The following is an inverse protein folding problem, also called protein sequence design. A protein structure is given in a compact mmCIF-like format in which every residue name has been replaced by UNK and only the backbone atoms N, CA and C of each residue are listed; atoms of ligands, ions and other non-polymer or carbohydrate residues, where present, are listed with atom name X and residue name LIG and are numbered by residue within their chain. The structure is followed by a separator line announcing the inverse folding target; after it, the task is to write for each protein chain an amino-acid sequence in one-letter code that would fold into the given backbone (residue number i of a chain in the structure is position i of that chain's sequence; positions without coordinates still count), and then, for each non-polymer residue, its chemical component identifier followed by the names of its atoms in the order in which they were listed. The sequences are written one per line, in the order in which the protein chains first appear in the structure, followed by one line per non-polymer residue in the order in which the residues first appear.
data_IF_896653788979
#
_entry.id   IF_896653788979
#
_cell.length_a   1.000
_cell.length_b   1.000
_cell.length_c   1.000
_cell.angle_alpha   90.00
_cell.angle_beta   90.00
_cell.angle_gamma   90.00
#
_symmetry.space_group_name_H-M   'P 1'
#
loop_
_entity.id
_entity.type
_entity.pdbx_description
1 polymer ?
#
# COMPACT_ATOMS: atom_id res chain seq x y z
N UNK A 1 -24.89 14.36 -19.66
CA UNK A 1 -23.74 13.38 -19.36
C UNK A 1 -23.81 12.94 -18.60
N UNK A 2 -23.74 11.23 -18.24
CA UNK A 2 -23.47 10.63 -17.40
C UNK A 2 -22.36 10.62 -16.48
N UNK A 3 -22.57 9.47 -15.18
CA UNK A 3 -21.49 9.39 -14.61
C UNK A 3 -20.51 8.31 -15.65
N UNK A 4 -20.56 7.72 -15.96
CA UNK A 4 -19.75 6.79 -17.04
C UNK A 4 -18.99 7.59 -17.92
N UNK A 5 -19.65 8.47 -18.71
CA UNK A 5 -19.27 9.23 -19.59
C UNK A 5 -17.61 10.07 -18.84
N UNK A 6 -18.27 10.74 -17.75
CA UNK A 6 -17.09 11.61 -16.99
C UNK A 6 -16.32 11.01 -16.41
N UNK A 7 -15.96 9.72 -16.14
CA UNK A 7 -15.47 8.38 -15.87
C UNK A 7 -14.37 7.89 -16.94
N UNK A 8 -15.27 7.85 -17.77
CA UNK A 8 -14.60 7.14 -19.31
C UNK A 8 -13.08 8.50 -19.71
N UNK A 9 -13.99 9.91 -19.20
CA UNK A 9 -13.16 10.82 -19.95
C UNK A 9 -11.86 11.10 -18.74
N UNK A 10 -11.75 10.26 -17.90
CA UNK A 10 -10.99 10.78 -16.51
C UNK A 10 -10.28 9.93 -17.18
N UNK A 11 -10.42 8.41 -17.29
CA UNK A 11 -9.28 7.45 -17.21
C UNK A 11 -8.59 7.72 -19.00
N UNK A 12 -9.21 8.36 -20.16
CA UNK A 12 -9.07 8.65 -21.28
C UNK A 12 -7.48 10.02 -21.30
N UNK A 13 -8.09 10.46 -20.10
CA UNK A 13 -6.86 11.96 -20.14
C UNK A 13 -5.77 11.44 -18.73
N UNK A 14 -6.01 9.98 -18.43
CA UNK A 14 -4.60 9.77 -17.34
C UNK A 14 -4.98 10.12 -16.03
N UNK A 15 -6.07 10.66 -16.10
CA UNK A 15 -6.58 12.07 -14.60
C UNK A 15 -6.56 10.88 -13.28
N UNK A 16 -6.01 11.19 -12.24
CA UNK A 16 -5.52 10.28 -11.29
C UNK A 16 -6.71 10.60 -10.41
N UNK A 17 -7.51 11.69 -10.34
CA UNK A 17 -9.35 11.98 -9.84
C UNK A 17 -9.92 12.42 -10.39
N UNK A 18 -11.37 12.40 -10.65
CA UNK A 18 -12.02 12.77 -11.27
C UNK A 18 -12.84 13.48 -9.59
N UNK A 19 -13.19 15.18 -10.08
CA UNK A 19 -14.01 15.50 -8.47
C UNK A 19 -15.20 16.42 -8.94
N UNK A 20 -16.47 15.79 -8.76
CA UNK A 20 -17.49 16.77 -8.68
C UNK A 20 -17.88 17.10 -7.34
N UNK A 21 -18.47 18.36 -7.86
CA UNK A 21 -18.84 19.73 -6.73
C UNK A 21 -20.14 20.25 -7.46
N UNK A 22 -21.08 20.74 -6.23
CA UNK A 22 -22.43 20.48 -7.18
C UNK A 22 -22.47 22.31 -7.32
N UNK A 23 -22.70 22.80 -8.34
CA UNK A 23 -22.58 24.56 -8.39
C UNK A 23 -20.91 24.69 -9.28
N UNK A 24 -20.66 23.49 -9.44
CA UNK A 24 -19.27 23.92 -10.54
C UNK A 24 -19.02 22.98 -11.28
N UNK A 25 -18.54 22.91 -12.62
CA UNK A 25 -17.95 22.20 -13.88
C UNK A 25 -17.05 20.85 -12.96
N UNK A 26 -17.44 19.49 -13.51
CA UNK A 26 -17.00 18.37 -13.03
C UNK A 26 -15.02 18.97 -13.31
N UNK A 27 -14.34 18.26 -12.00
CA UNK A 27 -12.61 18.69 -12.51
C UNK A 27 -12.30 17.09 -12.32
N UNK A 28 -10.88 17.42 -13.46
CA UNK A 28 -9.78 15.91 -13.36
C UNK A 28 -8.53 16.21 -12.96
N UNK A 29 -7.87 15.88 -12.15
CA UNK A 29 -6.58 15.86 -11.77
C UNK A 29 -5.99 14.79 -12.11
N UNK A 30 -5.07 16.24 -12.83
CA UNK A 30 -3.68 15.55 -14.30
C UNK A 30 -2.58 16.12 -13.73
N UNK A 31 -1.94 14.61 -13.27
CA UNK A 31 -0.56 15.07 -13.22
C UNK A 31 -0.34 16.51 -11.93
N UNK A 32 -0.98 15.94 -11.04
CA UNK A 32 -1.09 16.47 -9.27
C UNK A 32 -2.17 17.87 -9.70
N UNK A 33 -2.63 18.65 -10.84
CA UNK A 33 -3.17 19.74 -10.95
C UNK A 33 -4.78 19.30 -11.57
N UNK A 34 -5.70 20.20 -10.97
CA UNK A 34 -7.21 20.10 -10.88
C UNK A 34 -7.57 21.07 -11.94
N UNK A 35 -8.01 20.56 -12.60
CA UNK A 35 -8.38 21.16 -14.00
C UNK A 35 -9.61 20.80 -14.62
N UNK A 36 -10.94 21.97 -15.00
CA UNK A 36 -12.39 22.27 -15.14
C UNK A 36 -12.02 21.20 -16.70
N UNK A 37 -13.46 20.47 -16.97
CA UNK A 37 -13.94 19.46 -17.84
C UNK A 37 -14.47 20.80 -18.40
N UNK A 38 -14.88 21.17 -19.46
CA UNK A 38 -15.48 21.82 -20.36
C UNK A 38 -16.78 21.92 -20.84
N UNK A 39 -17.15 21.63 -19.66
CA UNK A 39 -19.13 21.63 -19.65
C UNK A 39 -19.37 22.15 -18.58
N UNK A 40 -20.79 22.46 -18.56
CA UNK A 40 -21.62 23.37 -17.96
C UNK A 40 -21.72 22.68 -16.40
N UNK A 41 -21.78 23.49 -15.18
CA UNK A 41 -21.56 23.51 -14.08
C UNK A 41 -23.10 22.43 -13.57
N UNK A 42 -22.31 21.21 -12.70
CA UNK A 42 -23.80 20.51 -12.36
C UNK A 42 -24.53 21.04 -10.94
N UNK A 43 -25.74 20.92 -11.00
CA UNK A 43 -26.61 21.42 -9.94
C UNK A 43 -26.72 20.07 -8.78
N UNK A 44 -27.04 20.28 -7.72
CA UNK A 44 -26.91 19.31 -6.51
C UNK A 44 -27.80 18.48 -7.04
N UNK A 45 -29.19 18.53 -7.40
CA UNK A 45 -29.67 17.61 -7.69
C UNK A 45 -28.81 16.60 -9.16
N UNK A 46 -27.87 16.26 -9.70
CA UNK A 46 -27.74 16.44 -10.87
C UNK A 46 -26.33 15.73 -10.41
N UNK A 47 -25.59 16.26 -9.26
CA UNK A 47 -24.74 15.11 -8.74
C UNK A 47 -25.17 14.63 -7.49
N UNK A 48 -25.93 14.79 -6.84
CA UNK A 48 -26.22 13.65 -6.02
C UNK A 48 -26.97 12.51 -6.54
N UNK A 49 -27.63 12.58 -8.18
CA UNK A 49 -27.86 11.70 -8.93
C UNK A 49 -27.20 10.60 -9.40
N UNK A 50 -25.88 10.84 -9.77
CA UNK A 50 -25.28 10.68 -10.07
C UNK A 50 -24.42 9.88 -9.49
N UNK A 51 -24.01 10.21 -8.42
CA UNK A 51 -22.97 9.65 -6.87
C UNK A 51 -23.80 8.14 -6.68
N UNK A 52 -25.46 8.72 -6.44
CA UNK A 52 -26.68 7.72 -6.00
C UNK A 52 -26.87 6.63 -6.77
N UNK A 53 -26.95 6.60 -8.03
CA UNK A 53 -26.96 5.45 -8.81
C UNK A 53 -26.09 4.20 -8.77
N UNK A 54 -24.83 5.22 -8.67
CA UNK A 54 -23.77 3.83 -8.56
C UNK A 54 -23.46 3.07 -6.66
N UNK A 55 -24.61 3.40 -6.07
CA UNK A 55 -24.52 3.20 -4.81
C UNK A 55 -25.50 1.87 -4.58
N UNK A 56 -24.94 0.83 -3.83
CA UNK A 56 -26.19 0.09 -3.76
C UNK A 56 -26.78 0.64 -2.23
N UNK A 57 -28.24 -0.43 -2.28
CA UNK A 57 -29.09 0.05 -0.73
C UNK A 57 -28.26 0.25 0.42
N UNK A 58 -27.28 -0.04 0.84
CA UNK A 58 -26.34 -0.05 2.25
C UNK A 58 -25.36 1.06 1.89
N UNK A 59 -25.16 1.12 1.02
CA UNK A 59 -24.56 2.37 0.88
C UNK A 59 -24.98 3.65 1.08
N UNK A 60 -26.75 3.77 0.30
CA UNK A 60 -27.21 4.97 0.07
C UNK A 60 -27.83 4.68 1.14
N UNK A 61 -28.19 3.97 2.07
CA UNK A 61 -28.90 4.68 3.55
C UNK A 61 -27.83 4.98 4.59
N UNK A 62 -26.54 4.80 4.25
CA UNK A 62 -25.37 4.88 5.27
C UNK A 62 -24.97 6.66 4.44
N UNK A 63 -25.37 6.82 3.49
CA UNK A 63 -24.93 8.05 3.11
C UNK A 63 -25.93 9.38 3.25
N UNK A 64 -27.34 8.63 3.43
CA UNK A 64 -28.51 9.12 3.98
C UNK A 64 -28.42 9.84 5.34
N UNK A 65 -27.65 8.24 6.25
CA UNK A 65 -27.87 9.09 7.87
C UNK A 65 -26.59 9.28 8.59
N UNK A 66 -25.04 9.56 7.59
CA UNK A 66 -23.93 10.19 7.98
C UNK A 66 -23.43 11.16 6.91
N UNK A 67 -24.22 11.48 6.22
CA UNK A 67 -24.22 12.57 4.88
C UNK A 67 -22.61 12.59 4.04
N UNK A 68 -21.99 10.92 4.44
CA UNK A 68 -20.96 11.04 3.31
C UNK A 68 -20.77 9.32 3.83
N UNK A 69 -20.33 8.92 2.32
CA UNK A 69 -19.79 7.44 2.48
C UNK A 69 -18.35 6.96 1.40
N UNK A 70 -17.40 6.31 2.04
CA UNK A 70 -16.34 5.78 0.92
C UNK A 70 -17.16 4.33 0.60
N UNK A 71 -16.65 4.03 -0.74
CA UNK A 71 -16.78 2.77 -1.95
C UNK A 71 -16.19 2.42 -2.71
N UNK A 72 -16.28 1.15 -3.40
CA UNK A 72 -15.26 1.13 -4.54
C UNK A 72 -16.26 0.67 -5.15
N UNK A 73 -16.48 0.39 -6.99
CA UNK A 73 -17.11 -0.01 -7.94
C UNK A 73 -16.28 -0.01 -8.96
N UNK A 74 -16.46 -0.94 -9.82
CA UNK A 74 -15.95 -1.03 -11.30
C UNK A 74 -16.77 -0.84 -11.91
N UNK A 75 -16.45 -0.21 -13.04
CA UNK A 75 -16.86 -0.02 -14.61
C UNK A 75 -16.26 -1.22 -15.70
N UNK A 76 -16.89 -2.65 -15.81
CA UNK A 76 -16.38 -3.30 -16.81
C UNK A 76 -15.80 -2.79 -18.03
N UNK A 77 -14.29 -3.20 -18.56
CA UNK A 77 -13.73 -2.79 -19.50
C UNK A 77 -12.71 -1.46 -19.52
N UNK A 78 -13.29 -0.32 -18.57
CA UNK A 78 -13.05 0.52 -18.09
C UNK A 78 -11.75 0.85 -17.03
N UNK A 79 -12.43 0.50 -15.96
CA UNK A 79 -11.07 0.95 -14.81
C UNK A 79 -12.57 0.69 -13.46
N UNK A 80 -11.82 0.34 -12.04
CA UNK A 80 -11.93 0.34 -10.90
C UNK A 80 -11.63 1.66 -10.06
N UNK A 81 -13.06 1.83 -9.24
CA UNK A 81 -12.59 3.45 -8.98
C UNK A 81 -12.96 3.43 -7.25
N UNK A 82 -12.00 4.20 -6.76
CA UNK A 82 -12.68 4.53 -5.12
C UNK A 82 -13.60 5.57 -5.21
N UNK A 83 -14.51 5.74 -4.17
CA UNK A 83 -15.16 6.90 -4.33
C UNK A 83 -15.43 7.43 -3.19
N UNK A 84 -15.15 8.59 -2.66
CA UNK A 84 -15.68 9.40 -1.41
C UNK A 84 -16.94 10.53 -1.67
N UNK A 85 -18.04 9.59 -1.45
CA UNK A 85 -19.26 10.62 -1.69
C UNK A 85 -19.48 11.58 -0.49
N UNK A 86 -19.58 12.58 -0.48
CA UNK A 86 -19.95 14.15 1.19
C UNK A 86 -21.12 14.98 0.44
N UNK A 87 -21.45 15.95 1.50
CA UNK A 87 -21.97 16.58 1.59
C UNK A 87 -21.27 18.25 2.24
N UNK A 88 -21.28 19.31 1.23
CA UNK A 88 -20.90 20.53 1.46
C UNK A 88 -21.93 21.50 1.48
N UNK A 89 -21.59 22.49 1.41
CA UNK A 89 -22.38 23.76 1.43
C UNK A 89 -23.21 24.03 0.14
N UNK A 90 -22.22 23.76 -0.96
CA UNK A 90 -23.47 23.87 -2.25
C UNK A 90 -24.27 22.87 -2.66
N UNK A 91 -24.04 21.53 -1.77
CA UNK A 91 -24.93 20.56 -1.98
C UNK A 91 -23.78 19.15 -2.09
N UNK A 92 -24.32 18.27 -3.09
CA UNK A 92 -23.74 17.10 -3.00
C UNK A 92 -22.16 17.28 -3.88
N UNK A 93 -21.53 16.26 -2.91
CA UNK A 93 -20.24 16.52 -3.56
C UNK A 93 -19.41 15.01 -4.32
N UNK A 94 -18.35 14.91 -4.67
CA UNK A 94 -17.88 13.57 -4.68
C UNK A 94 -16.39 13.38 -5.17
N UNK A 95 -15.58 12.71 -5.15
CA UNK A 95 -14.33 12.37 -5.50
C UNK A 95 -13.96 10.90 -5.69
N UNK A 96 -14.09 10.60 -7.21
CA UNK A 96 -13.33 9.37 -7.93
C UNK A 96 -11.68 9.14 -8.22
N UNK A 97 -11.02 8.22 -7.42
CA UNK A 97 -9.93 7.92 -7.65
C UNK A 97 -9.67 6.87 -8.99
N UNK A 98 -9.41 6.90 -9.76
CA UNK A 98 -8.87 6.12 -10.74
C UNK A 98 -8.02 5.11 -10.16
N UNK A 99 -7.96 3.53 -10.06
CA UNK A 99 -7.60 2.48 -9.26
C UNK A 99 -6.59 1.80 -10.88
N UNK A 100 -5.62 1.97 -10.46
CA UNK A 100 -4.66 1.08 -11.84
C UNK A 100 -5.08 -0.08 -12.26
N UNK A 101 -5.83 -0.50 -13.89
CA UNK A 101 -5.76 -1.60 -14.14
C UNK A 101 -4.66 -2.79 -13.70
N UNK A 102 -3.50 -1.91 -13.93
CA UNK A 102 -1.98 -2.60 -14.68
C UNK A 102 -0.90 -2.67 -13.62
N UNK A 103 -0.93 -4.34 -12.87
CA UNK A 103 0.22 -4.53 -12.17
C UNK A 103 1.31 -4.45 -12.66
N UNK A 104 2.58 -3.35 -12.44
CA UNK A 104 3.82 -3.23 -12.77
C UNK A 104 4.39 -4.41 -12.15
N UNK A 105 5.25 -5.20 -12.79
CA UNK A 105 6.06 -6.12 -12.47
C UNK A 105 7.44 -5.45 -11.85
N UNK A 106 8.24 -6.85 -10.32
CA UNK A 106 8.94 -5.60 -9.53
C UNK A 106 10.15 -4.81 -10.79
N UNK A 107 10.63 -6.09 -11.76
CA UNK A 107 11.33 -5.05 -12.94
C UNK A 107 11.09 -4.09 -13.15
N UNK A 108 9.70 -3.67 -13.30
CA UNK A 108 9.26 -2.20 -14.05
C UNK A 108 9.30 -1.40 -13.10
N UNK A 109 8.79 -1.44 -12.22
CA UNK A 109 9.20 -1.05 -10.58
C UNK A 109 10.69 -0.65 -10.01
N UNK A 110 11.81 -1.29 -10.88
CA UNK A 110 13.26 -0.95 -10.41
C UNK A 110 13.90 -1.87 -9.12
N UNK A 111 12.85 -2.22 -8.65
CA UNK A 111 13.03 -2.58 -7.18
C UNK A 111 14.43 -3.79 -7.43
N UNK A 112 15.19 -3.76 -5.95
CA UNK A 112 16.44 -4.51 -6.16
C UNK A 112 15.93 -5.82 -6.11
N UNK A 113 16.83 -6.90 -6.53
CA UNK A 113 16.38 -8.38 -6.79
C UNK A 113 16.13 -8.97 -5.43
N UNK A 114 16.59 -8.41 -4.38
CA UNK A 114 15.83 -9.44 -3.28
C UNK A 114 14.61 -9.38 -3.31
N UNK A 115 13.88 -8.30 -3.66
CA UNK A 115 12.49 -8.70 -3.78
C UNK A 115 12.10 -9.72 -4.62
N UNK A 116 12.17 -10.20 -5.64
CA UNK A 116 11.91 -11.19 -6.19
C UNK A 116 11.97 -12.70 -4.89
N UNK A 117 13.63 -12.82 -4.27
CA UNK A 117 13.43 -13.80 -3.78
C UNK A 117 13.01 -13.69 -2.51
N UNK A 118 12.64 -12.32 -2.05
CA UNK A 118 11.23 -12.19 -0.48
C UNK A 118 10.29 -12.82 -1.04
N UNK A 119 9.57 -12.60 -1.95
CA UNK A 119 8.24 -12.84 -2.81
C UNK A 119 8.19 -14.27 -2.69
N UNK A 120 9.22 -15.18 -2.32
CA UNK A 120 9.00 -16.78 -2.81
C UNK A 120 9.09 -16.99 -2.11
N UNK A 121 9.50 -16.65 -0.86
CA UNK A 121 9.71 -17.23 0.82
C UNK A 121 8.30 -18.18 1.32
N UNK A 122 8.27 -19.43 1.56
CA UNK A 122 8.00 -20.26 1.60
C UNK A 122 6.83 -19.95 3.04
N UNK A 123 7.52 -19.44 3.73
CA UNK A 123 6.91 -18.86 5.39
C UNK A 123 7.31 -17.37 6.02
N UNK A 124 6.49 -16.86 6.69
CA UNK A 124 7.45 -15.84 7.39
C UNK A 124 6.79 -14.56 7.03
N UNK A 125 6.74 -13.20 7.67
CA UNK A 125 6.69 -12.12 7.81
C UNK A 125 7.55 -11.15 6.52
N UNK A 126 7.09 -10.69 5.58
CA UNK A 126 7.67 -9.66 4.97
C UNK A 126 6.86 -7.99 5.31
N UNK A 127 7.19 -7.11 5.77
CA UNK A 127 7.19 -5.87 6.06
C UNK A 127 7.12 -4.46 5.20
N UNK A 128 6.41 -4.00 4.30
CA UNK A 128 6.64 -3.04 3.37
C UNK A 128 6.43 -1.63 4.16
N UNK A 129 6.49 -0.51 4.44
CA UNK A 129 6.60 0.50 5.13
C UNK A 129 6.70 1.94 4.24
N UNK A 130 6.41 2.81 4.73
CA UNK A 130 6.88 4.18 4.33
C UNK A 130 4.77 5.06 4.50
N UNK A 131 5.47 6.47 4.50
CA UNK A 131 4.25 7.13 4.42
C UNK A 131 3.14 6.77 3.37
N UNK A 132 1.61 7.67 4.05
CA UNK A 132 0.72 7.38 2.55
C UNK A 132 1.63 7.88 1.42
N UNK A 133 1.28 7.64 0.01
CA UNK A 133 1.71 7.64 -0.80
C UNK A 133 3.10 7.45 -1.35
N UNK A 134 3.51 6.73 -0.63
CA UNK A 134 5.28 5.64 -0.27
C UNK A 134 5.20 4.96 -1.96
N UNK A 135 3.84 3.89 -2.88
CA UNK A 135 4.17 3.52 -3.16
C UNK A 135 3.76 1.76 -2.98
N UNK A 136 3.26 1.85 -1.45
CA UNK A 136 3.83 0.79 -0.45
C UNK A 136 2.58 -0.37 -1.40
N UNK A 137 1.26 -0.35 -2.00
CA UNK A 137 0.63 -0.83 -2.83
C UNK A 137 1.13 -1.65 -3.79
N UNK A 138 1.74 -0.53 -4.68
CA UNK A 138 2.41 -0.81 -6.19
C UNK A 138 3.24 -2.05 -5.94
N UNK A 139 4.02 -1.80 -4.84
CA UNK A 139 5.42 -2.63 -4.58
C UNK A 139 4.80 -4.01 -3.84
N UNK A 140 3.75 -4.32 -2.92
CA UNK A 140 3.01 -5.29 -2.62
C UNK A 140 2.65 -6.18 -4.14
N UNK A 141 1.76 -5.56 -4.31
CA UNK A 141 0.88 -5.85 -5.75
C UNK A 141 2.08 -6.39 -6.71
N UNK A 142 3.06 -5.56 -7.17
CA UNK A 142 4.05 -6.81 -7.91
C UNK A 142 5.01 -8.02 -7.14
N UNK A 143 4.95 -7.98 -5.81
CA UNK A 143 5.21 -9.27 -5.10
C UNK A 143 4.75 -9.97 -5.33
N UNK A 144 2.88 -9.75 -5.20
CA UNK A 144 1.85 -11.10 -5.00
C UNK A 144 1.93 -11.62 -6.75
N UNK A 145 1.78 -10.78 -7.96
CA UNK A 145 2.24 -11.03 -8.97
C UNK A 145 3.04 -11.79 -9.37
N UNK A 146 4.38 -11.34 -8.63
CA UNK A 146 5.23 -12.38 -9.03
C UNK A 146 5.72 -13.68 -8.26
N UNK A 147 5.02 -13.91 -6.66
CA UNK A 147 4.50 -15.04 -6.99
C UNK A 147 3.65 -15.84 -7.41
N UNK A 148 2.06 -15.43 -7.57
CA UNK A 148 1.35 -15.86 -8.86
C UNK A 148 1.40 -15.93 -9.56
N UNK A 149 2.81 -15.72 -10.48
CA UNK A 149 3.28 -15.96 -11.98
C UNK A 149 4.70 -17.09 -12.23
N UNK A 150 5.02 -17.71 -10.26
CA UNK A 150 6.12 -18.68 -10.55
C UNK A 150 5.80 -19.48 -9.52
N UNK A 151 4.31 -19.36 -8.75
CA UNK A 151 4.55 -20.84 -7.72
C UNK A 151 3.03 -20.90 -7.97
N UNK A 152 2.57 -22.45 -7.45
CA UNK A 152 1.41 -22.89 -7.42
C UNK A 152 1.33 -23.06 -5.89
N UNK A 153 0.28 -22.35 -5.68
CA UNK A 153 -0.59 -21.89 -4.18
C UNK A 153 -1.99 -21.09 -4.32
N UNK A 154 -2.37 -20.77 -2.85
CA UNK A 154 -3.56 -20.00 -2.95
C UNK A 154 -2.79 -18.69 -1.69
N UNK A 155 -3.31 -17.74 -2.77
CA UNK A 155 -2.86 -16.20 -1.96
C UNK A 155 -4.26 -15.54 -1.57
N UNK A 156 -4.72 -15.23 -0.55
CA UNK A 156 -5.44 -14.44 0.06
C UNK A 156 -5.37 -13.22 0.72
N UNK A 157 -5.63 -12.10 0.00
CA UNK A 157 -6.21 -10.58 0.76
C UNK A 157 -6.82 -10.32 1.55
N UNK A 158 -6.66 -9.35 2.30
CA UNK A 158 -7.37 -8.27 2.86
C UNK A 158 -7.17 -6.96 3.05
N UNK A 159 -7.95 -6.10 2.71
CA UNK A 159 -7.66 -4.97 2.15
C UNK A 159 -8.63 -3.62 2.12
N UNK A 160 -8.44 -2.52 2.26
CA UNK A 160 -9.31 -2.09 2.93
C UNK A 160 -8.92 -0.40 2.12
N UNK A 161 -9.09 0.06 0.90
CA UNK A 161 -10.14 -1.22 -0.17
C UNK A 161 -9.15 -1.76 -0.97
N UNK A 162 -9.48 -2.55 -1.67
CA UNK A 162 -8.81 -3.65 -3.15
C UNK A 162 -8.03 -2.14 -3.54
N UNK A 163 -6.76 -1.93 -3.98
CA UNK A 163 -6.08 -1.08 -4.42
C UNK A 163 -5.56 -1.40 -6.14
N UNK A 164 -5.53 -2.95 -6.30
CA UNK A 164 -5.22 -3.45 -7.58
C UNK A 164 -5.89 -5.00 -7.63
N UNK A 165 -6.60 -5.39 -8.29
CA UNK A 165 -7.15 -6.36 -9.00
C UNK A 165 -6.28 -7.46 -9.62
N UNK A 166 -5.99 -8.49 -8.76
CA UNK A 166 -5.30 -9.72 -9.52
C UNK A 166 -6.02 -10.97 -10.13
N UNK A 167 -5.62 -11.27 -11.46
CA UNK A 167 -6.16 -12.15 -11.74
C UNK A 167 -4.95 -13.41 -11.39
N UNK A 168 -6.07 -14.26 -11.31
CA UNK A 168 -5.49 -15.74 -10.96
C UNK A 168 -4.45 -16.64 -12.01
N UNK A 169 -3.18 -17.20 -11.60
CA UNK A 169 -2.51 -17.57 -12.75
C UNK A 169 -2.07 -18.56 -12.29
N UNK A 170 -1.13 -18.71 -11.78
CA UNK A 170 -0.89 -20.03 -11.32
C UNK A 170 -1.24 -20.05 -9.75
N UNK A 171 -1.17 -19.40 -9.11
CA UNK A 171 -1.76 -19.14 -7.69
C UNK A 171 -3.51 -19.03 -7.71
N UNK A 172 -4.36 -19.78 -6.99
CA UNK A 172 -5.44 -19.34 -6.42
C UNK A 172 -5.59 -17.67 -5.91
N UNK A 173 -6.29 -16.82 -6.45
CA UNK A 173 -6.19 -15.65 -5.61
C UNK A 173 -7.43 -15.03 -5.13
N UNK A 174 -7.88 -14.93 -4.24
CA UNK A 174 -8.75 -14.84 -3.11
C UNK A 174 -8.38 -12.95 -2.34
N UNK A 175 -8.94 -12.20 -2.95
CA UNK A 175 -9.28 -10.71 -2.78
C UNK A 175 -10.17 -10.21 -1.83
N UNK A 176 -10.26 -9.93 -0.32
CA UNK A 176 -11.53 -9.78 0.75
C UNK A 176 -11.12 -7.86 1.19
N UNK A 177 -12.14 -7.07 0.56
CA UNK A 177 -12.33 -5.77 1.03
C UNK A 177 -13.04 -5.81 2.11
N UNK A 178 -12.75 -4.64 3.05
CA UNK A 178 -13.38 -4.69 4.38
C UNK A 178 -14.46 -3.61 3.91
N UNK A 179 -15.69 -4.08 4.63
CA UNK A 179 -17.01 -3.74 4.19
C UNK A 179 -17.98 -4.68 3.24
N UNK A 180 -17.38 -4.70 1.72
CA UNK A 180 -18.40 -5.67 0.77
C UNK A 180 -18.14 -6.98 1.06
N UNK A 181 -16.57 -7.52 1.64
CA UNK A 181 -16.20 -9.05 1.87
C UNK A 181 -16.38 -9.41 2.88
N UNK A 182 -16.17 -8.44 4.14
CA UNK A 182 -15.17 -8.71 5.84
C UNK A 182 -16.14 -7.80 6.55
N UNK A 183 -16.37 -7.61 8.07
CA UNK A 183 -16.54 -7.04 8.32
C UNK A 183 -15.30 -6.25 9.25
N UNK A 184 -14.05 -6.42 9.35
CA UNK A 184 -12.63 -6.20 9.78
C UNK A 184 -11.35 -7.21 9.26
N UNK A 185 -10.65 -6.53 9.08
CA UNK A 185 -9.38 -6.90 8.96
C UNK A 185 -9.53 -8.60 10.17
N UNK A 186 -9.21 -8.26 11.47
CA UNK A 186 -9.35 -9.47 12.30
C UNK A 186 -10.10 -10.59 11.82
N UNK A 187 -11.57 -10.16 11.55
CA UNK A 187 -12.35 -11.25 11.13
C UNK A 187 -12.13 -12.06 9.96
N UNK A 188 -11.40 -11.32 9.01
CA UNK A 188 -10.86 -12.00 7.85
C UNK A 188 -9.88 -12.86 8.25
N UNK A 189 -8.96 -12.40 8.81
CA UNK A 189 -7.73 -13.01 9.24
C UNK A 189 -8.02 -14.25 10.41
N UNK A 190 -8.73 -14.61 10.94
CA UNK A 190 -9.39 -15.42 11.81
C UNK A 190 -9.82 -16.34 11.06
N UNK A 191 -10.80 -16.32 9.70
CA UNK A 191 -11.13 -17.27 8.78
C UNK A 191 -10.24 -17.45 7.39
N UNK A 192 -8.83 -17.10 7.48
CA UNK A 192 -7.83 -16.98 6.92
C UNK A 192 -7.31 -18.25 7.38
N UNK A 193 -6.94 -18.61 8.78
CA UNK A 193 -6.22 -19.66 8.58
C UNK A 193 -6.79 -20.84 8.82
N UNK A 194 -8.16 -20.83 8.13
CA UNK A 194 -8.66 -22.25 7.89
C UNK A 194 -9.63 -21.87 6.39
N UNK A 195 -8.99 -21.24 5.36
CA UNK A 195 -9.04 -21.01 4.15
C UNK A 195 -7.89 -21.85 3.62
N UNK A 196 -6.97 -22.22 3.97
CA UNK A 196 -6.01 -23.25 3.39
C UNK A 196 -5.03 -22.31 2.23
N UNK A 197 -4.88 -20.89 2.67
CA UNK A 197 -3.55 -19.94 1.98
C UNK A 197 -2.53 -20.39 1.84
N UNK A 198 -1.59 -20.76 1.18
CA UNK A 198 -0.03 -20.13 1.06
C UNK A 198 0.97 -19.02 1.54
N UNK A 199 -0.26 -18.14 0.87
CA UNK A 199 -0.03 -16.73 1.35
C UNK A 199 -1.13 -15.81 1.85
N UNK A 200 -0.43 -14.84 2.90
CA UNK A 200 -1.32 -13.39 3.12
C UNK A 200 -0.89 -12.33 2.89
N UNK A 201 -1.80 -11.68 2.47
CA UNK A 201 -1.57 -9.63 1.95
C UNK A 201 -2.31 -9.24 3.12
N UNK A 202 -1.81 -9.04 4.35
CA UNK A 202 -2.64 -7.82 5.06
C UNK A 202 -2.62 -6.27 4.45
N UNK A 203 -3.60 -6.01 4.11
CA UNK A 203 -3.18 -4.49 3.56
C UNK A 203 -3.06 -3.27 4.44
N UNK A 204 -3.42 -3.25 6.09
CA UNK A 204 -2.60 -2.59 6.89
C UNK A 204 -2.83 -3.29 7.89
N UNK A 205 -1.76 -3.21 8.90
CA UNK A 205 -1.70 -3.53 10.26
C UNK A 205 -1.19 -2.53 11.34
N UNK A 206 -2.73 -1.73 11.58
CA UNK A 206 -3.39 -0.56 12.42
C UNK A 206 -3.14 -1.12 14.00
N UNK A 207 -4.20 -2.27 14.18
CA UNK A 207 -4.37 -2.45 16.19
C UNK A 207 -3.93 -3.91 16.42
N UNK A 208 -3.71 -4.03 17.50
CA UNK A 208 -3.51 -4.89 17.99
C UNK A 208 -3.89 -6.57 17.87
N UNK A 209 -5.23 -6.17 17.41
CA UNK A 209 -5.54 -7.89 16.99
C UNK A 209 -4.83 -8.14 15.81
N UNK A 210 -4.91 -7.21 14.92
CA UNK A 210 -4.64 -7.85 13.29
C UNK A 210 -3.31 -7.81 13.28
N UNK A 211 -2.31 -7.45 14.01
CA UNK A 211 -0.94 -7.34 14.66
C UNK A 211 -0.57 -8.37 15.01
N UNK A 212 -1.27 -9.23 16.08
CA UNK A 212 -1.55 -10.51 16.72
C UNK A 212 -1.29 -11.77 15.57
N UNK A 213 -2.73 -11.62 15.11
CA UNK A 213 -3.31 -12.80 14.20
C UNK A 213 -2.35 -12.52 12.85
N UNK A 214 -1.65 -11.88 12.14
CA UNK A 214 -0.67 -11.72 11.50
C UNK A 214 0.82 -12.04 11.66
N UNK A 215 1.31 -11.73 12.74
CA UNK A 215 2.20 -13.03 13.45
C UNK A 215 2.34 -14.27 13.40
N UNK A 216 0.80 -14.98 14.23
CA UNK A 216 0.51 -16.19 14.67
C UNK A 216 0.53 -16.57 13.08
N UNK A 217 -0.25 -16.40 11.91
CA UNK A 217 -0.32 -16.88 10.35
C UNK A 217 1.03 -16.93 10.16
N UNK A 218 2.13 -15.88 10.02
CA UNK A 218 3.59 -16.43 9.84
C UNK A 218 4.49 -17.05 10.65
N UNK A 219 4.28 -17.37 11.81
CA UNK A 219 4.59 -18.33 12.48
C UNK A 219 4.55 -19.55 12.34
N UNK A 220 2.71 -20.04 12.25
CA UNK A 220 2.52 -21.13 11.98
C UNK A 220 2.69 -21.64 10.40
N UNK A 221 3.48 -20.97 9.92
CA UNK A 221 4.01 -21.38 8.26
C UNK A 221 3.44 -20.74 6.95
N UNK A 222 2.48 -19.74 7.29
CA UNK A 222 2.03 -18.94 6.19
C UNK A 222 2.94 -17.88 5.62
N UNK A 223 3.49 -17.55 4.51
CA UNK A 223 4.07 -16.26 3.96
C UNK A 223 2.88 -15.20 4.16
N UNK A 224 2.84 -14.21 5.25
CA UNK A 224 2.30 -12.83 5.32
C UNK A 224 3.45 -11.87 4.59
N UNK A 225 2.73 -11.20 4.07
CA UNK A 225 2.38 -9.64 3.83
C UNK A 225 1.84 -8.60 4.27
N UNK A 226 2.62 -7.72 4.90
CA UNK A 226 1.91 -6.53 5.68
C UNK A 226 2.51 -4.95 5.73
N UNK A 227 1.55 -4.06 5.74
CA UNK A 227 2.05 -2.90 5.42
C UNK A 227 2.24 -1.99 6.94
N UNK A 228 2.90 -1.20 7.40
CA UNK A 228 2.66 0.37 8.25
C UNK A 228 2.94 1.29 7.81
N UNK A 229 2.74 2.30 8.24
CA UNK A 229 3.28 3.60 8.17
C UNK A 229 4.42 4.14 8.77
N UNK A 230 5.15 3.54 9.32
CA UNK A 230 6.62 3.98 9.83
C UNK A 230 7.72 4.16 8.37
N UNK A 231 8.71 5.50 9.05
CA UNK A 231 10.01 5.15 8.14
C UNK A 231 11.00 4.85 8.31
N UNK A 232 11.74 3.53 9.13
CA UNK A 232 12.58 2.98 9.01
C UNK A 232 12.59 1.57 9.41
N UNK A 233 13.26 0.62 9.30
CA UNK A 233 12.98 -0.87 9.64
C UNK A 233 13.10 -0.63 11.56
N UNK A 234 14.05 0.22 11.59
CA UNK A 234 13.56 -0.05 13.26
C UNK A 234 12.90 0.88 13.47
N UNK A 235 11.75 1.70 13.37
CA UNK A 235 10.50 2.20 13.81
C UNK A 235 9.57 0.48 13.76
N UNK A 236 9.78 0.80 12.42
CA UNK A 236 8.49 -0.68 12.43
C UNK A 236 8.55 -1.70 13.34
N UNK A 237 9.94 -1.87 14.03
CA UNK A 237 9.81 -3.47 14.78
C UNK A 237 9.54 -2.42 16.34
N UNK A 238 9.57 -1.45 16.46
CA UNK A 238 9.22 -0.97 17.59
C UNK A 238 8.05 -0.33 17.58
N UNK A 239 7.22 -0.15 16.36
CA UNK A 239 5.88 0.23 16.42
C UNK A 239 4.99 -1.38 16.54
N UNK A 240 4.98 -2.27 16.08
CA UNK A 240 4.72 -3.78 15.74
C UNK A 240 4.67 -4.57 17.43
N UNK A 241 6.14 -4.40 18.43
CA UNK A 241 6.14 -4.59 19.55
C UNK A 241 5.10 -3.25 20.81
N UNK A 242 5.12 -2.57 20.29
CA UNK A 242 4.56 -0.74 21.29
C UNK A 242 2.86 -0.76 21.05
N UNK A 243 2.42 -1.66 20.51
CA UNK A 243 0.83 -1.47 20.41
C UNK A 243 0.55 -2.81 21.83
N UNK A 244 1.67 -3.50 22.00
CA UNK A 244 0.69 -4.60 22.80
C UNK A 244 1.35 -3.87 24.25
N UNK A 245 0.67 -4.20 25.03
CA UNK A 245 0.71 -4.00 26.76
C UNK A 245 2.48 -5.23 27.33
N UNK A 246 2.30 -4.21 27.83
CA UNK A 246 4.28 -4.16 28.37
C UNK A 246 4.25 -5.67 28.83
N UNK A 247 3.19 -6.49 29.74
CA UNK A 247 3.33 -7.70 30.13
C UNK A 247 3.35 -8.54 28.73
N UNK A 248 3.22 -8.43 27.62
CA UNK A 248 3.35 -9.29 26.44
C UNK A 248 4.45 -8.89 25.42
N UNK A 249 5.07 -7.74 25.90
CA UNK A 249 6.02 -7.14 24.52
C UNK A 249 7.40 -8.36 24.51
N UNK A 250 7.74 -8.95 25.76
CA UNK A 250 8.87 -9.76 25.32
C UNK A 250 8.43 -10.95 24.57
N UNK A 251 7.54 -11.61 24.88
CA UNK A 251 6.75 -12.73 23.98
C UNK A 251 6.40 -12.36 22.16
N UNK A 252 6.10 -10.77 21.97
CA UNK A 252 6.11 -10.63 20.76
C UNK A 252 7.43 -10.26 20.14
N UNK A 253 8.50 -9.93 20.56
CA UNK A 253 10.15 -9.80 20.16
C UNK A 253 10.06 -11.03 20.34
N UNK A 254 9.82 -12.08 20.57
CA UNK A 254 10.51 -13.52 20.34
C UNK A 254 9.72 -14.00 19.28
N UNK A 255 8.02 -13.94 19.11
CA UNK A 255 7.37 -14.14 17.96
C UNK A 255 8.21 -13.79 16.56
N UNK A 256 7.85 -12.15 16.69
CA UNK A 256 8.69 -11.21 15.94
C UNK A 256 9.89 -11.73 15.18
N UNK A 257 10.70 -11.92 16.42
CA UNK A 257 12.18 -12.12 15.75
C UNK A 257 12.40 -13.85 15.20
N UNK A 258 11.58 -14.67 15.43
CA UNK A 258 11.62 -16.05 14.46
C UNK A 258 10.43 -16.01 13.43
N UNK A 259 8.95 -15.09 13.12
CA UNK A 259 8.07 -14.79 11.99
C UNK A 259 9.03 -14.23 10.50
N UNK A 260 9.73 -13.14 11.44
CA UNK A 260 10.18 -11.86 10.92
C UNK A 260 11.46 -12.67 9.48
N UNK A 261 11.05 -12.05 8.21
CA UNK A 261 11.61 -11.97 6.91
C UNK A 261 12.74 -11.12 6.82
N UNK A 262 11.90 -9.82 6.15
CA UNK A 262 11.97 -8.66 5.98
C UNK A 262 11.17 -7.70 6.39
N UNK A 263 12.07 -6.54 6.31
CA UNK A 263 11.18 -4.96 6.34
C UNK A 263 12.08 -3.90 5.26
N UNK A 264 11.53 -3.82 4.57
CA UNK A 264 11.32 -3.11 3.18
C UNK A 264 10.91 -1.33 3.93
N UNK A 265 11.35 -0.18 3.80
CA UNK A 265 10.80 1.01 4.36
C UNK A 265 11.28 1.79 2.85
N UNK A 266 9.70 2.21 1.96
CA UNK A 266 9.67 2.77 1.05
C UNK A 266 9.67 4.28 1.28
N UNK A 267 10.18 5.35 0.24
CA UNK A 267 10.12 6.62 0.25
C UNK A 267 9.86 6.99 -1.54
N UNK A 268 9.14 7.70 -2.42
CA UNK A 268 8.92 7.67 -3.31
C UNK A 268 9.83 9.24 -3.89
N UNK A 269 10.98 9.49 -4.40
CA UNK A 269 11.88 10.52 -5.06
C UNK A 269 11.60 11.03 -6.66
N UNK A 270 11.05 12.09 -6.41
CA UNK A 270 10.74 12.57 -7.83
C UNK A 270 12.32 12.13 -9.16
N UNK A 271 12.15 11.87 -10.26
CA UNK A 271 13.46 11.63 -11.38
C UNK A 271 13.81 12.73 -11.64
N UNK A 272 14.84 13.20 -11.86
CA UNK A 272 15.65 14.43 -12.46
C UNK A 272 15.12 15.09 -13.62
N UNK A 273 14.62 13.92 -14.70
CA UNK A 273 14.52 14.89 -15.92
C UNK A 273 12.33 15.19 -15.72
N UNK A 274 11.54 14.91 -14.58
CA UNK A 274 10.77 15.25 -14.05
C UNK A 274 9.76 14.41 -14.99
N UNK A 275 9.89 12.64 -15.64
CA UNK A 275 8.94 11.76 -15.90
C UNK A 275 7.98 11.21 -15.31
N UNK A 276 8.71 11.07 -13.79
CA UNK A 276 8.03 10.70 -12.83
C UNK A 276 8.74 10.64 -11.41
N UNK A 277 8.28 9.13 -10.51
CA UNK A 277 8.63 8.82 -9.43
C UNK A 277 9.97 7.26 -9.47
N UNK A 278 10.73 7.60 -8.71
CA UNK A 278 11.38 6.32 -8.62
C UNK A 278 11.56 5.51 -7.09
N UNK A 279 11.23 4.28 -6.39
CA UNK A 279 10.87 3.99 -5.08
C UNK A 279 12.81 4.48 -4.48
N UNK A 280 13.14 5.06 -3.60
CA UNK A 280 14.33 4.75 -2.80
C UNK A 280 13.76 3.64 -1.46
N UNK A 281 14.65 2.25 -1.08
CA UNK A 281 14.29 1.50 -0.46
C UNK A 281 15.58 1.80 0.96
N UNK A 282 15.09 1.34 2.31
CA UNK A 282 15.67 0.75 3.48
C UNK A 282 15.61 -0.75 3.42
N UNK A 283 16.05 -1.43 3.39
CA UNK A 283 15.92 -2.98 3.24
C UNK A 283 16.65 -3.54 4.90
N UNK A 284 16.15 -4.73 5.28
CA UNK A 284 16.48 -4.87 6.28
C UNK A 284 16.33 -6.32 6.28
N UNK A 285 17.27 -7.15 6.10
CA UNK A 285 17.14 -8.91 6.51
C UNK A 285 17.05 -9.41 7.84
N UNK A 286 15.73 -10.42 8.25
CA UNK A 286 16.26 -10.54 9.39
C UNK A 286 17.13 -11.79 9.43
N UNK A 287 18.59 -11.56 9.72
CA UNK A 287 19.18 -12.47 9.63
C UNK A 287 19.65 -12.72 10.99
N UNK A 288 20.50 -14.09 11.89
CA UNK A 288 20.03 -14.19 13.02
C UNK A 288 21.02 -12.92 14.16
N UNK A 289 21.50 -12.47 13.55
CA UNK A 289 22.03 -10.97 14.40
C UNK A 289 21.15 -9.98 14.60
N UNK A 290 20.06 -9.69 13.12
CA UNK A 290 19.03 -9.10 13.55
C UNK A 290 17.75 -9.51 14.44
N UNK A 291 17.52 -10.45 13.81
CA UNK A 291 16.93 -11.31 15.17
C UNK A 291 17.12 -10.99 16.79
N UNK A 292 18.70 -11.48 16.82
CA UNK A 292 18.67 -11.62 18.53
C UNK A 292 18.70 -9.72 18.16
N UNK A 293 18.80 -8.64 18.06
CA UNK A 293 18.94 -7.60 18.55
C UNK A 293 17.54 -7.39 18.97
N UNK A 294 16.28 -8.06 17.64
CA UNK A 294 15.12 -8.16 18.27
C UNK A 294 14.29 -8.53 19.81
N UNK A 295 15.27 -9.72 19.72
CA UNK A 295 14.80 -10.60 21.18
C UNK A 295 15.70 -9.61 22.38
N UNK A 296 16.51 -9.21 22.17
CA UNK A 296 17.27 -8.41 23.66
C UNK A 296 16.77 -6.67 23.36
N UNK A 297 16.16 -6.77 22.49
CA UNK A 297 15.32 -5.06 22.31
C UNK A 297 16.39 -4.27 22.01
N UNK A 298 17.36 -4.61 21.14
CA UNK A 298 18.67 -3.86 20.91
C UNK A 298 18.32 -2.98 19.60
N UNK A 299 17.08 -2.26 19.51
CA UNK A 299 17.03 -1.42 18.04
C UNK A 299 18.00 -0.86 17.50
N UNK A 300 18.55 0.23 18.53
CA UNK A 300 19.58 1.39 17.83
C UNK A 300 20.72 0.78 17.37
N UNK A 301 20.91 -0.53 17.70
CA UNK A 301 21.93 -0.74 17.04
C UNK A 301 21.54 -1.60 15.17
N UNK A 302 20.26 -2.13 15.02
CA UNK A 302 19.65 -2.68 13.57
C UNK A 302 20.40 -1.71 12.45
N UNK A 303 20.51 -0.30 12.66
CA UNK A 303 21.21 0.54 11.63
C UNK A 303 22.70 0.17 10.96
N UNK A 304 23.29 -0.31 11.72
CA UNK A 304 24.64 -0.76 11.93
C UNK A 304 24.86 -1.93 11.05
N UNK A 305 24.00 -3.38 11.34
CA UNK A 305 23.69 -4.06 11.14
C UNK A 305 23.03 -3.87 9.55
N UNK A 306 22.43 -3.28 8.96
CA UNK A 306 21.92 -2.86 7.76
C UNK A 306 22.83 -1.93 6.62
N UNK A 307 23.53 -1.06 7.32
CA UNK A 307 24.66 -0.61 6.86
C UNK A 307 25.99 -1.51 6.09
N UNK A 308 26.19 -2.37 7.07
CA UNK A 308 27.51 -3.18 6.75
C UNK A 308 26.44 -4.97 6.36
N UNK A 309 25.44 -4.60 6.00
CA UNK A 309 24.82 -5.97 5.31
C UNK A 309 24.20 -5.88 3.78
N UNK A 310 25.11 -5.18 3.27
CA UNK A 310 24.67 -5.29 1.39
C UNK A 310 25.18 -6.77 0.66
N UNK A 311 25.96 -7.12 1.25
CA UNK A 311 26.57 -8.42 0.88
C UNK A 311 25.32 -9.55 0.49
N UNK A 312 24.40 -9.48 1.81
CA UNK A 312 22.94 -10.37 1.98
C UNK A 312 21.36 -9.43 1.79
N UNK A 313 21.86 -8.25 0.25
CA UNK A 313 20.61 -7.64 -0.05
C UNK A 313 19.86 -6.37 0.81
N UNK A 314 20.78 -6.01 1.75
CA UNK A 314 20.56 -5.36 3.09
C UNK A 314 20.85 -3.71 2.64
N UNK A 315 20.14 -2.80 2.55
CA UNK A 315 20.89 -1.46 2.19
C UNK A 315 20.06 -0.32 3.42
N UNK A 316 20.95 0.88 3.46
CA UNK A 316 20.18 1.88 4.40
C UNK A 316 19.36 3.05 3.14
N UNK A 317 18.13 4.10 3.64
CA UNK A 317 17.98 4.39 2.69
C UNK A 317 18.96 5.71 1.98
N UNK A 318 19.72 6.10 2.47
CA UNK A 318 21.29 6.75 2.10
C UNK A 318 22.13 6.59 1.30
N UNK A 319 21.95 5.15 1.76
CA UNK A 319 22.89 4.35 0.61
C UNK A 319 21.94 3.74 -0.81
N UNK A 320 20.78 3.72 -0.99
CA UNK A 320 20.14 4.06 -1.82
C UNK A 320 20.02 4.39 -2.89
N UNK A 321 19.74 5.93 -1.71
CA UNK A 321 19.85 7.61 -2.52
C UNK A 321 21.20 7.86 -2.96
N UNK A 322 22.09 7.51 -2.54
CA UNK A 322 23.54 8.13 -2.93
C UNK A 322 23.45 7.16 -4.47
N UNK A 323 23.15 5.60 -4.57
CA UNK A 323 23.23 5.14 -5.71
C UNK A 323 21.99 5.54 -7.12
N UNK A 324 21.09 6.60 -6.81
CA UNK A 324 20.31 6.90 -7.26
C UNK A 324 20.93 8.08 -7.96
N UNK A 325 20.96 8.67 -7.32
CA UNK A 325 22.04 10.16 -7.43
C UNK A 325 23.11 9.72 -8.55
N UNK A 326 23.92 8.69 -8.59
CA UNK A 326 25.03 8.08 -9.34
C UNK A 326 24.97 8.07 -10.30
N UNK A 327 23.41 6.90 -10.75
CA UNK A 327 22.88 6.78 -12.03
C UNK A 327 22.69 7.84 -12.28
N UNK A 328 22.39 9.04 -12.32
CA UNK A 328 21.57 10.20 -12.43
C UNK A 328 20.13 9.91 -12.69
N UNK A 329 19.71 9.70 -11.81
CA UNK A 329 17.83 9.20 -11.87
C UNK A 329 17.58 9.94 -11.04
N UNK A 330 17.92 10.82 -9.95
CA UNK A 330 17.39 11.57 -8.96
C UNK A 330 18.54 12.72 -8.81
N UNK A 331 17.80 13.87 -8.17
CA UNK A 331 18.74 15.04 -7.66
C UNK A 331 19.57 14.85 -6.63
N UNK A 332 20.69 15.49 -6.40
CA UNK A 332 21.41 15.56 -4.90
C UNK A 332 20.06 16.48 -4.07
N UNK A 333 19.88 17.23 -4.63
CA UNK A 333 18.31 18.16 -3.21
C UNK A 333 17.72 17.05 -3.32
N UNK A 334 17.11 16.57 -4.00
CA UNK A 334 15.94 15.63 -4.04
C UNK A 334 16.09 14.25 -3.00
N UNK A 335 16.90 13.78 -3.27
CA UNK A 335 17.51 12.59 -2.27
C UNK A 335 17.93 13.28 -0.68
N UNK A 336 18.69 14.60 -0.99
CA UNK A 336 18.85 15.37 0.31
C UNK A 336 17.43 15.75 0.98
N UNK A 337 16.55 16.05 0.64
CA UNK A 337 15.16 15.73 1.08
C UNK A 337 14.67 15.30 1.40
N UNK A 338 15.24 13.76 1.32
CA UNK A 338 14.78 12.70 2.17
C UNK A 338 15.56 11.50 2.61
N UNK A 339 17.09 11.62 2.78
CA UNK A 339 17.82 10.99 3.67
C UNK A 339 17.97 11.26 5.21
N UNK A 340 18.01 10.32 5.48
CA UNK A 340 18.23 10.45 6.92
C UNK A 340 19.50 11.70 7.54
N UNK A 341 20.39 11.15 7.37
CA UNK A 341 21.68 12.24 6.95
C UNK A 341 21.78 13.32 5.72
N UNK A 342 21.56 14.15 5.98
CA UNK A 342 20.90 15.16 4.72
C UNK A 342 22.24 15.96 4.07
N UNK A 343 22.79 15.96 5.16
CA UNK A 343 24.82 16.52 5.03
C UNK A 343 25.86 15.49 3.77
N UNK A 344 25.09 13.96 3.65
CA UNK A 344 25.80 13.55 3.26
C UNK A 344 25.29 13.71 1.35
N UNK A 345 24.47 14.72 1.47
CA UNK A 345 24.10 15.08 -0.50
C UNK A 345 24.51 16.68 -0.32
N UNK A 346 25.52 17.34 -0.36
CA UNK A 346 25.72 18.53 -1.08
C UNK A 346 25.18 18.87 -2.18
N UNK A 347 24.24 19.55 -2.14
CA UNK A 347 23.31 20.42 -3.13
C UNK A 347 23.95 21.56 -3.85
#
# INVERSE_FOLDING_TARGET
MDITQLLAFSVKNKASDLHLSAGLPPMIRVHGDVRRINVEALDHKTVHDMVYDIMNDAQRKHYEDTLEVDFSFEIQGLARFRVNAFNQNRGAGAVFRTIPSKILTLEQLGTPKVFTELALKPRGLVLVTGPTGSGKSSTLAAMVNHLNENEYGHVLTVEDPIEFVHESKKCLINQREVGPHTLSFANALRSALREDPDAILVGEMRDLETIRLALTAAETGHLVFGTLHTSSAAKTIDRVVDVFPAAEKEMVRSMLSESLVAVISQTLCKLKDGSGRVASHEIMIATSAIKNLIRENKIAQMYSSIQTGQSLGMQTLDQNLSDLVRRNLVSPAEARSKAKIPENFPG
#
